data_IF_928626828942
#
_entry.id   IF_928626828942
#
_cell.length_a   1.000
_cell.length_b   1.000
_cell.length_c   1.000
_cell.angle_alpha   90.00
_cell.angle_beta   90.00
_cell.angle_gamma   90.00
#
_symmetry.space_group_name_H-M   'P 1'
#
loop_
_entity.id
_entity.type
_entity.pdbx_description
1 polymer ?
#
# COMPACT_ATOMS: atom_id res chain seq x y z
N UNK A 1 -13.48 -12.41 -9.81
CA UNK A 1 -12.96 -13.21 -8.43
C UNK A 1 -14.37 -12.46 -8.00
N UNK A 2 -14.65 -11.16 -8.09
CA UNK A 2 -15.65 -10.38 -6.57
C UNK A 2 -16.87 -10.76 -7.05
N UNK A 3 -17.34 -11.57 -7.98
CA UNK A 3 -18.93 -11.61 -8.25
C UNK A 3 -19.04 -13.44 -7.94
N UNK A 4 -18.13 -14.09 -8.22
CA UNK A 4 -18.17 -15.27 -7.57
C UNK A 4 -18.18 -15.19 -5.79
N UNK A 5 -17.46 -14.77 -5.07
CA UNK A 5 -17.46 -14.26 -3.64
C UNK A 5 -19.09 -13.89 -3.63
N UNK A 6 -19.52 -12.83 -4.29
CA UNK A 6 -20.57 -12.16 -3.44
C UNK A 6 -21.50 -13.29 -3.84
N UNK A 7 -21.58 -13.64 -5.16
CA UNK A 7 -22.60 -14.23 -5.19
C UNK A 7 -22.76 -16.04 -4.70
N UNK A 8 -21.56 -16.25 -4.08
CA UNK A 8 -21.42 -17.42 -3.01
C UNK A 8 -22.08 -16.86 -1.23
N UNK A 9 -21.80 -15.69 -1.28
CA UNK A 9 -21.86 -15.13 0.33
C UNK A 9 -23.71 -14.88 0.53
N UNK A 10 -24.47 -14.43 -1.20
CA UNK A 10 -25.27 -14.19 -0.85
C UNK A 10 -26.63 -15.44 -0.92
N UNK A 11 -26.01 -16.48 -1.87
CA UNK A 11 -26.71 -17.65 -1.48
C UNK A 11 -26.13 -18.47 -0.33
N UNK A 12 -25.12 -18.25 0.60
CA UNK A 12 -25.11 -18.56 1.57
C UNK A 12 -26.14 -18.27 2.93
N UNK A 13 -26.16 -16.73 2.72
CA UNK A 13 -27.06 -15.49 4.07
C UNK A 13 -28.50 -16.14 3.44
N UNK A 14 -28.47 -16.34 1.95
CA UNK A 14 -30.32 -16.99 2.15
C UNK A 14 -30.41 -18.64 2.61
N UNK A 15 -29.33 -19.28 2.45
CA UNK A 15 -29.63 -20.87 2.81
C UNK A 15 -29.82 -20.48 4.59
N UNK A 16 -28.65 -20.04 5.28
CA UNK A 16 -28.75 -20.34 6.94
C UNK A 16 -29.69 -19.16 7.42
N UNK A 17 -30.22 -18.11 6.56
CA UNK A 17 -30.96 -16.98 7.45
C UNK A 17 -30.48 -15.82 8.00
N UNK A 18 -28.98 -15.92 7.88
CA UNK A 18 -28.02 -14.71 8.42
C UNK A 18 -27.78 -13.53 7.80
N UNK A 19 -27.90 -12.76 8.20
CA UNK A 19 -27.30 -11.11 7.44
C UNK A 19 -26.16 -11.47 6.82
N UNK A 20 -25.95 -10.74 5.55
CA UNK A 20 -24.69 -10.80 4.71
C UNK A 20 -24.63 -8.75 4.47
N UNK A 21 -22.96 -8.32 4.90
CA UNK A 21 -22.69 -7.28 4.50
C UNK A 21 -21.89 -6.91 3.50
N UNK A 22 -21.89 -5.83 2.95
CA UNK A 22 -20.99 -5.73 1.65
C UNK A 22 -20.10 -5.00 2.28
N UNK A 23 -18.66 -5.85 1.79
CA UNK A 23 -17.60 -4.60 2.44
C UNK A 23 -16.44 -4.05 0.94
N UNK A 24 -16.14 -2.86 1.55
CA UNK A 24 -15.30 -2.11 0.86
C UNK A 24 -13.93 -2.95 1.44
N UNK A 25 -13.01 -3.51 0.23
CA UNK A 25 -11.42 -3.70 0.41
C UNK A 25 -10.41 -3.35 0.79
N UNK A 26 -10.69 -1.65 0.65
CA UNK A 26 -10.08 -0.50 1.13
C UNK A 26 -9.65 -0.41 2.26
N UNK A 27 -11.27 -0.44 2.94
CA UNK A 27 -11.56 -0.46 3.95
C UNK A 27 -10.87 -1.59 4.85
N UNK A 28 -11.24 -2.76 4.71
CA UNK A 28 -10.86 -4.14 5.16
C UNK A 28 -9.21 -3.76 5.32
N UNK A 29 -8.10 -3.30 4.51
CA UNK A 29 -6.90 -3.44 4.44
C UNK A 29 -6.21 -2.02 5.59
N UNK A 30 -7.24 -1.23 5.26
CA UNK A 30 -7.04 -0.29 6.64
C UNK A 30 -7.21 -1.11 7.85
N UNK A 31 -8.26 -1.69 8.12
CA UNK A 31 -8.79 -1.89 9.34
C UNK A 31 -7.76 -3.42 9.70
N UNK A 32 -7.11 -3.94 8.85
CA UNK A 32 -6.13 -4.93 9.28
C UNK A 32 -5.07 -4.74 10.16
N UNK A 33 -4.70 -3.70 10.66
CA UNK A 33 -3.94 -2.98 11.49
C UNK A 33 -4.76 -3.24 12.70
N UNK A 34 -5.45 -3.62 13.30
CA UNK A 34 -6.49 -3.47 14.48
C UNK A 34 -6.64 -4.89 14.57
N UNK A 35 -6.09 -5.59 14.00
CA UNK A 35 -5.93 -7.18 14.00
C UNK A 35 -4.20 -7.88 14.31
N UNK A 36 -3.42 -6.42 13.85
CA UNK A 36 -2.14 -6.94 14.19
C UNK A 36 -1.94 -6.31 15.61
N UNK A 37 -2.53 -4.89 15.97
CA UNK A 37 -2.97 -4.68 16.91
C UNK A 37 -4.07 -3.95 17.93
N UNK A 38 -4.63 -4.55 18.54
CA UNK A 38 -5.76 -4.67 19.23
C UNK A 38 -6.04 -2.69 19.76
N UNK A 39 -4.72 -1.92 20.32
CA UNK A 39 -4.07 -0.97 21.22
C UNK A 39 -4.17 -0.11 20.13
N UNK A 40 -4.70 -0.29 18.59
CA UNK A 40 -4.55 1.17 17.93
C UNK A 40 -5.75 1.83 18.21
N UNK A 41 -5.58 3.16 18.20
CA UNK A 41 -6.36 3.86 18.27
C UNK A 41 -6.85 5.32 17.31
N UNK A 42 -7.62 5.97 17.60
CA UNK A 42 -7.75 6.94 16.34
C UNK A 42 -7.70 8.60 17.08
N UNK A 43 -6.88 9.45 15.88
CA UNK A 43 -6.78 9.34 14.93
C UNK A 43 -5.13 8.76 14.46
N UNK A 44 -5.45 8.30 13.09
CA UNK A 44 -3.95 8.11 12.59
C UNK A 44 -4.02 8.04 11.02
N UNK A 45 -2.76 8.31 10.73
CA UNK A 45 -2.24 8.26 8.82
C UNK A 45 -2.41 6.75 8.49
N UNK A 46 -3.48 6.10 7.49
CA UNK A 46 -2.44 5.11 7.04
C UNK A 46 -2.50 5.55 5.51
N UNK A 47 -0.78 4.64 5.09
CA UNK A 47 -0.65 4.86 3.88
C UNK A 47 -0.61 3.22 3.44
N UNK A 48 -1.83 3.28 2.35
CA UNK A 48 -2.48 1.84 1.77
C UNK A 48 -1.50 2.06 0.57
N UNK A 49 -0.94 1.09 0.56
CA UNK A 49 0.24 0.81 -0.83
C UNK A 49 0.22 -1.05 -1.34
N UNK A 50 -0.62 -0.83 -2.27
CA UNK A 50 -1.01 -2.53 -3.03
C UNK A 50 -0.53 -2.27 -4.28
N UNK A 51 -0.82 -3.40 -4.93
CA UNK A 51 -0.46 -3.52 -6.65
C UNK A 51 -0.95 -2.35 -7.48
N UNK A 52 -1.99 -2.30 -6.98
CA UNK A 52 -3.34 -1.18 -8.00
C UNK A 52 -3.75 0.49 -6.93
N UNK A 53 -3.43 0.23 -5.56
CA UNK A 53 -3.40 1.37 -4.88
C UNK A 53 -2.18 2.27 -4.42
N UNK A 54 -1.93 3.27 -3.95
CA UNK A 54 -1.05 4.28 -3.30
C UNK A 54 -1.77 5.32 -2.97
N UNK A 55 -2.28 5.34 -2.06
CA UNK A 55 -3.10 6.11 -1.38
C UNK A 55 -2.59 6.82 0.42
N UNK A 56 -3.15 8.39 0.98
CA UNK A 56 -2.57 8.38 1.99
C UNK A 56 -4.34 8.95 2.66
N UNK A 57 -4.74 8.26 3.94
CA UNK A 57 -5.61 8.22 3.85
C UNK A 57 -5.61 9.04 6.11
N UNK A 58 -6.07 9.92 6.28
CA UNK A 58 -6.55 10.17 7.61
C UNK A 58 -7.66 9.75 8.18
N UNK A 59 -7.72 8.81 9.21
CA UNK A 59 -8.77 8.20 9.73
C UNK A 59 -8.85 8.92 11.06
N UNK A 60 -9.67 9.36 11.06
CA UNK A 60 -11.03 10.28 12.26
C UNK A 60 -11.29 9.02 13.54
N UNK A 61 -11.93 8.24 12.60
CA UNK A 61 -12.89 7.36 13.57
C UNK A 61 -13.68 6.64 12.58
N UNK A 62 -14.20 5.13 13.11
CA UNK A 62 -14.96 4.68 11.77
C UNK A 62 -16.04 5.36 10.98
N UNK A 63 -15.71 5.27 9.72
CA UNK A 63 -16.40 5.52 8.81
C UNK A 63 -16.48 7.04 8.71
N UNK A 64 -15.04 7.72 8.79
CA UNK A 64 -14.68 9.00 8.99
C UNK A 64 -13.25 8.97 8.14
N UNK A 65 -13.46 9.03 7.12
CA UNK A 65 -11.99 8.82 6.67
C UNK A 65 -12.02 9.98 5.56
N UNK A 66 -10.64 10.89 5.33
CA UNK A 66 -10.21 11.36 4.90
C UNK A 66 -9.08 11.79 3.85
N UNK A 67 -9.49 11.18 2.54
CA UNK A 67 -8.11 11.15 1.38
C UNK A 67 -7.44 12.58 1.45
N UNK A 68 -5.84 11.94 1.96
CA UNK A 68 -5.14 13.44 1.83
C UNK A 68 -4.61 13.23 0.60
N UNK A 69 -4.26 12.33 -0.42
CA UNK A 69 -3.43 12.06 -1.53
C UNK A 69 -3.14 11.13 -2.63
N UNK A 70 -3.00 10.88 -3.15
CA UNK A 70 -3.39 8.93 -3.87
C UNK A 70 -2.37 9.57 -5.31
N UNK A 71 -1.83 8.28 -6.05
CA UNK A 71 -1.25 8.54 -7.29
C UNK A 71 -2.08 9.10 -8.61
N UNK A 72 -1.46 9.69 -9.20
CA UNK A 72 -2.09 9.93 -10.44
C UNK A 72 -1.78 9.10 -11.56
N UNK A 73 -0.80 7.96 -11.36
CA UNK A 73 -1.07 7.41 -12.52
C UNK A 73 -0.44 5.68 -12.15
N UNK A 74 0.54 5.37 -12.32
CA UNK A 74 0.77 3.85 -11.88
C UNK A 74 0.98 3.52 -9.97
N UNK A 75 0.61 3.15 -9.30
CA UNK A 75 0.63 2.44 -8.14
C UNK A 75 2.06 1.95 -7.92
N UNK A 76 2.71 2.13 -6.43
CA UNK A 76 3.81 1.45 -6.02
C UNK A 76 4.56 0.54 -6.32
N UNK A 77 3.47 -0.53 -6.03
CA UNK A 77 3.48 -2.10 -6.69
C UNK A 77 3.59 -2.31 -7.90
N UNK A 78 2.41 -1.38 -8.42
CA UNK A 78 2.82 -1.79 -10.05
C UNK A 78 3.85 -0.93 -10.84
N UNK A 79 4.68 -0.19 -10.00
CA UNK A 79 6.07 0.25 -10.34
C UNK A 79 6.82 -0.84 -10.00
N UNK A 80 6.47 -1.36 -8.63
CA UNK A 80 7.76 -2.16 -8.45
C UNK A 80 7.74 -3.58 -9.62
N UNK A 81 6.38 -3.91 -10.23
CA UNK A 81 5.98 -5.22 -10.90
C UNK A 81 6.52 -4.75 -12.67
N UNK A 82 6.39 -3.37 -12.76
CA UNK A 82 7.15 -3.30 -14.28
C UNK A 82 8.61 -3.24 -14.34
N UNK A 83 9.14 -2.78 -13.15
CA UNK A 83 10.41 -2.05 -12.76
C UNK A 83 11.10 -3.58 -13.07
N UNK A 84 10.57 -4.53 -12.42
CA UNK A 84 11.14 -5.92 -12.10
C UNK A 84 10.98 -6.48 -13.30
N UNK A 85 9.91 -6.15 -13.91
CA UNK A 85 10.32 -6.72 -15.26
C UNK A 85 11.62 -6.28 -16.34
N UNK A 86 11.06 -4.88 -16.47
CA UNK A 86 12.96 -3.99 -16.92
C UNK A 86 14.15 -4.56 -16.52
N UNK A 87 13.78 -4.93 -15.18
CA UNK A 87 15.33 -5.49 -14.86
C UNK A 87 15.62 -6.83 -14.83
N UNK A 88 14.41 -8.29 -15.71
CA UNK A 88 14.44 -9.06 -16.00
C UNK A 88 14.37 -10.00 -14.91
N UNK A 89 13.86 -9.71 -13.36
CA UNK A 89 13.54 -10.35 -12.39
C UNK A 89 11.85 -11.45 -12.26
N UNK A 90 11.08 -11.05 -13.22
CA UNK A 90 10.06 -11.65 -12.74
C UNK A 90 8.69 -11.22 -12.41
N UNK A 91 7.91 -12.13 -11.90
CA UNK A 91 6.84 -11.56 -10.97
C UNK A 91 6.78 -12.26 -9.95
N UNK A 92 6.13 -12.04 -8.48
CA UNK A 92 6.03 -10.69 -8.00
C UNK A 92 7.05 -9.84 -8.48
N UNK A 93 7.11 -8.25 -8.37
CA UNK A 93 7.92 -7.50 -8.78
C UNK A 93 8.79 -7.05 -7.67
N UNK A 94 7.87 -6.94 -6.38
CA UNK A 94 8.07 -6.13 -5.07
C UNK A 94 9.28 -7.30 -4.19
N UNK A 95 9.11 -8.07 -4.13
CA UNK A 95 9.25 -9.44 -3.38
C UNK A 95 10.85 -9.48 -4.22
N UNK A 96 10.89 -9.48 -6.01
CA UNK A 96 12.08 -9.95 -6.22
C UNK A 96 13.24 -9.09 -6.37
N UNK A 97 13.00 -7.75 -6.43
CA UNK A 97 13.57 -6.40 -6.53
C UNK A 97 14.01 -6.47 -5.10
N UNK A 98 13.47 -6.65 -3.92
CA UNK A 98 13.78 -6.18 -2.59
C UNK A 98 14.86 -7.31 -2.31
N UNK A 99 14.92 -8.79 -2.98
CA UNK A 99 15.53 -9.80 -2.82
C UNK A 99 17.26 -9.51 -3.27
N UNK A 100 17.34 -8.69 -4.35
CA UNK A 100 18.24 -8.88 -5.95
C UNK A 100 18.83 -7.09 -4.84
N UNK A 101 17.93 -6.11 -4.83
CA UNK A 101 18.71 -5.05 -3.86
C UNK A 101 19.58 -5.49 -2.95
N UNK A 102 19.69 -6.10 -2.47
CA UNK A 102 19.80 -6.74 -1.36
C UNK A 102 21.90 -6.68 -1.71
N UNK A 103 22.33 -5.87 -0.57
CA UNK A 103 23.65 -5.38 -0.57
C UNK A 103 24.26 -4.65 -1.82
N UNK A 104 23.42 -4.12 -2.67
CA UNK A 104 23.50 -2.91 -3.43
C UNK A 104 23.57 -1.47 -2.78
N UNK A 105 24.26 -0.56 -3.46
CA UNK A 105 24.46 0.77 -2.83
C UNK A 105 23.55 1.07 -3.69
N UNK A 106 22.27 2.10 -2.55
CA UNK A 106 21.22 2.32 -2.63
C UNK A 106 21.14 4.44 -3.37
N UNK A 107 22.33 4.27 -2.43
CA UNK A 107 22.37 6.43 -3.37
C UNK A 107 23.43 6.19 -4.27
N UNK A 108 23.99 5.19 -5.57
CA UNK A 108 24.88 5.45 -6.68
C UNK A 108 24.24 5.69 -7.94
N UNK A 109 22.72 5.35 -7.86
CA UNK A 109 21.96 6.02 -8.99
C UNK A 109 20.99 7.04 -8.89
N UNK A 110 20.71 8.05 -9.57
CA UNK A 110 19.78 9.00 -9.04
C UNK A 110 18.45 8.84 -9.95
N UNK A 111 17.67 8.30 -9.45
CA UNK A 111 16.07 7.92 -10.01
C UNK A 111 15.39 9.31 -9.68
N UNK A 112 14.19 9.50 -10.57
CA UNK A 112 13.32 10.79 -10.21
C UNK A 112 12.21 10.43 -8.97
N UNK A 113 11.82 11.62 -8.25
CA UNK A 113 11.31 11.16 -7.12
C UNK A 113 9.75 12.07 -7.81
N UNK A 114 8.93 11.60 -8.28
CA UNK A 114 7.86 12.51 -9.14
C UNK A 114 7.06 13.38 -7.97
N UNK A 115 6.38 14.54 -8.25
CA UNK A 115 5.66 15.32 -7.21
C UNK A 115 6.40 15.54 -5.96
N UNK A 116 7.51 16.01 -5.89
CA UNK A 116 8.10 15.77 -4.51
C UNK A 116 8.06 17.58 -3.97
N UNK A 117 7.06 18.32 -5.25
CA UNK A 117 6.99 19.88 -4.56
C UNK A 117 6.16 19.95 -2.85
N UNK A 118 6.45 20.78 -2.37
CA UNK A 118 7.01 21.09 -0.64
C UNK A 118 5.77 20.88 -0.26
N UNK A 119 4.16 20.43 -0.81
CA UNK A 119 3.00 20.55 -0.04
C UNK A 119 2.50 19.73 -0.80
N UNK A 120 2.82 18.76 -1.53
CA UNK A 120 2.15 17.82 -2.29
C UNK A 120 2.48 16.25 -1.51
N UNK A 121 0.99 15.95 -1.37
CA UNK A 121 0.90 14.49 -0.96
C UNK A 121 0.11 13.38 -2.23
N UNK A 122 0.49 13.77 -3.15
CA UNK A 122 0.20 13.14 -4.38
C UNK A 122 1.31 12.38 -5.29
N UNK A 123 1.33 11.16 -5.47
CA UNK A 123 2.20 10.13 -5.74
C UNK A 123 2.14 9.64 -7.68
N UNK A 124 3.32 9.99 -7.74
CA UNK A 124 3.56 9.52 -9.79
C UNK A 124 5.07 8.75 -9.33
N UNK A 125 4.79 7.73 -10.14
CA UNK A 125 6.21 6.63 -10.76
C UNK A 125 5.97 6.13 -12.23
N UNK A 126 4.68 6.78 -13.09
CA UNK A 126 5.30 6.27 -14.09
C UNK A 126 6.54 7.02 -14.64
N UNK A 127 7.21 8.21 -14.32
CA UNK A 127 8.36 8.70 -14.94
C UNK A 127 9.38 7.75 -14.40
N UNK A 128 9.60 7.81 -12.98
CA UNK A 128 10.35 6.28 -12.97
C UNK A 128 10.46 5.18 -13.23
N UNK A 129 9.72 4.73 -13.56
CA UNK A 129 9.64 3.41 -14.74
C UNK A 129 10.06 3.92 -16.18
N UNK A 130 9.92 5.18 -16.93
CA UNK A 130 10.50 5.63 -17.95
C UNK A 130 11.93 5.65 -17.70
N UNK A 131 12.34 6.16 -16.60
CA UNK A 131 13.76 6.90 -16.64
C UNK A 131 14.72 5.50 -16.35
N UNK A 132 14.12 4.04 -15.67
CA UNK A 132 14.74 3.22 -15.10
C UNK A 132 14.47 2.62 -16.58
N UNK A 133 13.79 2.27 -17.74
CA UNK A 133 13.72 1.71 -19.30
C UNK A 133 15.01 2.33 -19.76
N UNK A 134 15.08 3.92 -19.92
CA UNK A 134 15.79 4.44 -20.73
C UNK A 134 17.58 3.97 -20.24
N UNK A 135 17.07 4.17 -18.67
CA UNK A 135 18.76 4.03 -18.30
C UNK A 135 19.27 2.47 -18.17
N UNK A 136 18.57 1.51 -18.52
CA UNK A 136 18.94 0.13 -18.73
C UNK A 136 19.05 -0.13 -19.86
N UNK A 137 18.36 0.71 -21.46
CA UNK A 137 18.86 0.79 -22.51
C UNK A 137 20.65 0.47 -22.92
N UNK A 138 20.75 1.67 -22.12
CA UNK A 138 22.44 1.82 -22.19
C UNK A 138 23.47 1.30 -21.47
N UNK A 139 22.70 0.39 -20.27
CA UNK A 139 23.22 -0.08 -19.18
C UNK A 139 24.24 -1.47 -19.67
N UNK A 140 25.38 -1.38 -19.68
CA UNK A 140 26.44 -2.47 -19.63
C UNK A 140 27.27 -2.68 -18.39
N UNK A 141 26.86 -3.97 -17.94
CA UNK A 141 27.48 -4.58 -16.12
C UNK A 141 29.24 -4.52 -16.62
N UNK A 142 29.64 -3.74 -15.72
CA UNK A 142 31.18 -4.14 -15.71
C UNK A 142 31.70 -4.06 -13.61
N UNK A 143 32.76 -4.12 -13.78
CA UNK A 143 33.38 -4.16 -12.48
C UNK A 143 33.09 -2.69 -11.51
N UNK A 144 32.82 -1.52 -12.42
CA UNK A 144 32.70 0.19 -11.81
C UNK A 144 30.95 0.00 -11.58
N UNK A 145 29.65 -1.13 -12.39
CA UNK A 145 28.47 -0.69 -12.19
C UNK A 145 27.95 -1.79 -12.31
N UNK A 146 27.44 -2.32 -11.04
CA UNK A 146 26.65 -3.38 -10.67
C UNK A 146 24.56 -3.25 -10.77
N UNK A 147 24.45 -4.00 -11.49
CA UNK A 147 22.98 -4.29 -11.87
C UNK A 147 21.95 -4.20 -10.19
N UNK A 148 22.94 -4.88 -9.46
CA UNK A 148 22.40 -4.55 -8.02
C UNK A 148 22.37 -3.04 -7.35
N UNK A 149 23.14 -2.13 -7.64
CA UNK A 149 23.16 -1.14 -7.52
C UNK A 149 22.12 0.13 -8.02
N UNK A 150 21.93 0.13 -9.41
CA UNK A 150 20.73 -0.10 -10.23
C UNK A 150 19.26 -0.31 -9.38
N UNK A 151 19.54 -1.36 -9.12
CA UNK A 151 18.17 -2.49 -8.56
C UNK A 151 17.83 -1.20 -7.34
N UNK A 152 18.76 -1.33 -6.34
CA UNK A 152 18.81 -0.61 -4.84
C UNK A 152 18.50 0.67 -5.08
N UNK A 153 18.90 1.54 -6.14
CA UNK A 153 18.59 2.69 -6.43
C UNK A 153 17.36 3.11 -6.71
N UNK A 154 16.79 2.02 -7.57
CA UNK A 154 15.60 2.14 -7.95
C UNK A 154 14.15 1.79 -7.08
N UNK A 155 14.68 1.10 -6.13
CA UNK A 155 13.83 0.89 -5.13
C UNK A 155 13.95 2.22 -4.41
N UNK A 156 14.69 2.81 -3.87
CA UNK A 156 14.70 3.65 -2.95
C UNK A 156 13.93 5.01 -3.16
N UNK A 157 14.05 4.56 -4.72
CA UNK A 157 13.44 6.04 -5.18
C UNK A 157 11.81 6.07 -4.96
N UNK A 158 11.43 4.89 -5.07
CA UNK A 158 9.83 4.77 -4.66
C UNK A 158 9.88 4.68 -3.14
N UNK A 159 10.58 4.18 -2.49
CA UNK A 159 10.73 4.43 -0.80
C UNK A 159 10.77 5.96 -0.44
N UNK A 160 11.58 6.30 -0.80
CA UNK A 160 11.87 7.93 -0.63
C UNK A 160 10.35 8.89 -0.66
N UNK A 161 9.63 8.59 -1.70
CA UNK A 161 8.17 9.19 -1.97
C UNK A 161 7.36 8.75 -0.90
N UNK A 162 7.45 7.68 -0.84
CA UNK A 162 6.62 6.71 0.14
C UNK A 162 6.57 7.76 1.72
N UNK A 163 7.98 7.38 1.82
CA UNK A 163 8.24 8.01 3.35
C UNK A 163 8.00 9.48 3.71
N UNK A 164 8.70 10.17 2.88
CA UNK A 164 8.18 12.09 2.25
C UNK A 164 7.36 11.98 2.41
N UNK A 165 6.24 11.71 1.48
CA UNK A 165 4.65 11.79 1.44
C UNK A 165 4.03 11.34 2.63
N UNK A 166 4.03 10.36 3.19
CA UNK A 166 3.68 9.95 4.64
C UNK A 166 4.70 11.04 6.14
N UNK A 167 5.48 11.66 6.21
CA UNK A 167 5.69 12.80 6.94
C UNK A 167 5.63 13.54 6.51
N UNK A 168 4.94 14.45 5.53
CA UNK A 168 3.95 15.37 5.43
C UNK A 168 2.79 15.11 5.88
N UNK A 169 2.20 13.89 5.53
CA UNK A 169 0.91 13.88 6.30
C UNK A 169 0.41 13.69 7.50
N UNK A 170 1.64 13.27 8.16
CA UNK A 170 1.67 13.23 9.56
C UNK A 170 1.85 14.48 10.14
N UNK A 171 2.92 15.43 9.39
CA UNK A 171 2.74 16.92 9.91
C UNK A 171 2.05 18.19 9.69
N UNK A 172 1.02 17.15 8.82
CA UNK A 172 -0.30 18.25 8.60
C UNK A 172 -1.53 17.99 9.09
N UNK A 173 -1.59 16.33 9.73
CA UNK A 173 -2.84 15.94 9.50
C UNK A 173 -2.33 16.16 11.74
N UNK A 174 -1.36 16.42 12.18
CA UNK A 174 -0.51 16.24 13.32
C UNK A 174 -0.89 14.54 14.75
N UNK A 175 -0.98 13.78 13.70
CA UNK A 175 -1.72 12.05 13.99
C UNK A 175 -0.18 12.18 14.33
N UNK A 176 0.07 10.99 15.84
CA UNK A 176 1.18 10.54 16.42
C UNK A 176 1.02 9.27 15.98
N UNK A 177 0.26 8.68 15.16
CA UNK A 177 0.16 7.50 14.91
C UNK A 177 0.03 7.20 13.30
N UNK A 178 0.75 6.12 12.89
CA UNK A 178 1.01 5.99 11.17
C UNK A 178 0.58 4.82 11.07
N UNK A 179 0.13 4.03 10.08
CA UNK A 179 -0.13 2.70 9.95
C UNK A 179 -0.10 2.66 8.15
N UNK A 180 0.42 1.63 7.90
CA UNK A 180 0.60 0.93 6.84
C UNK A 180 -0.08 -0.55 6.37
N UNK A 181 -0.59 -0.25 4.88
CA UNK A 181 -1.63 -1.12 4.47
C UNK A 181 -1.36 -1.97 3.47
N UNK A 182 -1.67 -2.90 2.82
CA UNK A 182 -1.70 -3.35 1.49
C UNK A 182 -0.12 -4.16 1.29
N UNK A 183 0.08 -4.78 -0.16
CA UNK A 183 1.28 -5.81 -0.26
C UNK A 183 2.26 -5.29 -0.10
N UNK A 184 3.09 -4.29 -0.57
CA UNK A 184 4.36 -3.01 -0.45
C UNK A 184 4.17 -2.71 1.05
N UNK A 185 3.17 -2.98 1.86
CA UNK A 185 4.00 -2.58 3.51
C UNK A 185 4.82 -3.98 3.83
N UNK A 186 4.89 -5.01 3.09
CA UNK A 186 5.80 -6.51 3.07
C UNK A 186 7.41 -6.45 2.96
N UNK A 187 7.47 -5.20 2.35
CA UNK A 187 8.84 -4.51 2.44
C UNK A 187 9.48 -4.06 2.84
N UNK A 188 10.97 -5.08 4.02
CA UNK A 188 11.54 -4.60 5.23
C UNK A 188 12.36 -3.02 4.41
N UNK A 189 12.73 -2.85 3.40
CA UNK A 189 13.33 -1.50 3.47
C UNK A 189 12.39 0.01 3.53
N UNK A 190 10.95 -0.94 3.12
CA UNK A 190 10.36 0.23 3.74
C UNK A 190 9.70 0.75 4.91
N UNK A 191 9.73 -0.11 5.63
CA UNK A 191 9.71 -0.67 7.40
C UNK A 191 11.08 0.10 7.87
N UNK A 192 11.94 -0.26 7.57
CA UNK A 192 13.14 0.49 8.21
C UNK A 192 13.38 1.71 7.75
N UNK A 193 13.09 2.33 6.55
CA UNK A 193 13.29 3.69 6.39
C UNK A 193 11.92 4.59 7.12
N UNK A 194 10.77 3.97 7.30
CA UNK A 194 9.81 4.67 7.88
C UNK A 194 10.26 4.68 9.81
N UNK A 195 11.06 3.67 10.17
CA UNK A 195 11.65 3.65 11.77
C UNK A 195 12.40 4.97 11.84
N UNK A 196 13.32 4.68 10.78
CA UNK A 196 14.34 5.61 11.26
C UNK A 196 13.82 7.20 10.95
N UNK A 197 12.92 7.13 9.93
CA UNK A 197 12.88 9.04 9.43
C UNK A 197 11.46 9.11 10.48
N UNK A 198 10.74 8.34 11.25
CA UNK A 198 9.49 8.77 11.99
C UNK A 198 9.84 8.19 13.72
N UNK A 199 11.22 8.85 14.35
CA UNK A 199 11.58 8.00 15.35
C UNK A 199 10.26 8.46 16.46
N UNK A 200 10.02 9.32 16.89
CA UNK A 200 8.38 9.75 17.56
C UNK A 200 7.50 9.42 17.33
N UNK A 201 6.94 8.86 16.73
CA UNK A 201 5.58 8.31 15.59
C UNK A 201 5.71 6.48 15.92
N UNK A 202 4.32 6.48 16.39
CA UNK A 202 3.33 4.77 16.62
C UNK A 202 3.54 4.82 15.19
N UNK A 203 4.24 3.75 14.71
CA UNK A 203 4.54 2.85 13.26
C UNK A 203 3.52 1.72 13.72
N UNK A 204 2.56 1.31 13.46
CA UNK A 204 2.27 0.14 13.45
C UNK A 204 1.96 -0.90 11.27
N UNK A 205 2.97 -2.16 11.54
CA UNK A 205 2.72 -2.77 10.48
C UNK A 205 2.66 -3.97 10.57
N UNK A 206 0.96 -4.25 9.70
CA UNK A 206 0.55 -5.69 9.81
C UNK A 206 1.78 -6.51 10.02
N UNK A 207 1.72 -7.88 10.25
CA UNK A 207 1.90 -8.85 9.99
C UNK A 207 1.60 -8.91 8.76
N UNK A 208 2.78 -10.02 8.16
CA UNK A 208 2.86 -10.19 6.67
C UNK A 208 1.59 -11.01 6.49
N UNK A 209 1.26 -11.81 7.09
CA UNK A 209 0.42 -12.39 6.66
C UNK A 209 -0.85 -11.43 6.35
N UNK A 210 -1.04 -10.45 6.96
CA UNK A 210 -2.04 -9.76 6.87
C UNK A 210 -2.26 -8.54 5.95
N UNK A 211 -0.79 -8.30 5.22
CA UNK A 211 -0.44 -7.28 4.60
C UNK A 211 -1.04 -7.24 2.94
N UNK A 212 -1.38 -8.88 2.62
CA UNK A 212 -1.78 -8.80 1.63
C UNK A 212 -3.25 -9.69 1.73
N UNK A 213 -4.38 -9.98 0.71
CA UNK A 213 -5.56 -9.92 0.34
C UNK A 213 -5.73 -11.04 1.10
N UNK A 214 -6.79 -11.14 2.49
CA UNK A 214 -6.90 -12.37 3.32
C UNK A 214 -8.48 -12.10 3.46
N UNK A 215 -9.04 -13.31 4.15
CA UNK A 215 -10.72 -13.04 4.29
C UNK A 215 -10.52 -12.92 6.17
N UNK A 216 -9.47 -12.82 6.27
CA UNK A 216 -9.24 -12.34 8.30
C UNK A 216 -9.95 -10.48 8.47
N UNK A 217 -8.96 -9.80 7.49
CA UNK A 217 -9.47 -8.16 6.89
C UNK A 217 -10.87 -8.14 6.84
N UNK A 218 -11.60 -8.72 5.90
CA UNK A 218 -13.07 -8.78 5.66
C UNK A 218 -13.67 -8.81 6.93
N UNK A 219 -13.51 -10.37 7.33
CA UNK A 219 -14.41 -11.14 8.77
C UNK A 219 -13.88 -9.87 9.96
N UNK A 220 -12.92 -9.18 9.97
CA UNK A 220 -12.88 -8.47 11.18
C UNK A 220 -13.90 -6.75 10.86
N UNK A 221 -13.35 -6.46 9.94
CA UNK A 221 -14.36 -5.23 9.45
C UNK A 221 -15.74 -5.60 9.55
N UNK A 222 -15.98 -6.58 8.77
CA UNK A 222 -17.91 -6.90 9.06
C UNK A 222 -18.10 -7.40 10.33
N UNK A 223 -17.40 -7.54 11.60
CA UNK A 223 -17.61 -7.69 12.94
C UNK A 223 -17.81 -6.36 13.44
N UNK A 224 -16.89 -5.63 12.41
CA UNK A 224 -17.37 -3.78 13.62
C UNK A 224 -18.51 -3.14 13.04
N UNK A 225 -18.93 -3.58 11.51
CA UNK A 225 -20.12 -3.39 11.21
C UNK A 225 -21.09 -4.12 11.89
N UNK A 226 -21.02 -5.15 11.66
CA UNK A 226 -22.37 -5.95 12.70
C UNK A 226 -22.80 -5.41 13.59
N UNK A 227 -21.37 -4.85 14.68
CA UNK A 227 -21.80 -4.85 15.88
C UNK A 227 -22.19 -2.92 15.76
N UNK A 228 -22.15 -2.45 14.78
CA UNK A 228 -22.15 -0.42 14.91
C UNK A 228 -23.66 -0.91 14.25
N UNK A 229 -24.54 -2.21 13.98
CA UNK A 229 -25.41 -2.23 13.55
C UNK A 229 -26.11 -1.84 11.92
N UNK A 230 -24.68 -2.03 11.10
CA UNK A 230 -24.87 -1.88 9.63
C UNK A 230 -25.17 -3.21 9.28
N UNK A 231 -26.54 -3.83 9.38
CA UNK A 231 -27.60 -4.84 8.40
C UNK A 231 -26.68 -4.27 7.50
N UNK A 232 -26.41 -5.38 6.36
CA UNK A 232 -26.80 -5.51 4.87
C UNK A 232 -27.74 -5.79 4.27
N UNK A 233 -28.62 -5.00 3.13
CA UNK A 233 -29.23 -5.66 1.92
C UNK A 233 -28.32 -6.52 1.08
N UNK A 234 -29.61 -7.41 0.87
CA UNK A 234 -29.17 -8.70 -0.60
C UNK A 234 -28.89 -7.73 -1.57
N UNK A 235 -29.25 -6.36 -2.04
CA UNK A 235 -29.62 -5.66 -3.42
C UNK A 235 -28.08 -5.28 -3.34
N UNK A 236 -27.56 -4.92 -2.98
CA UNK A 236 -26.24 -4.52 -2.98
C UNK A 236 -25.44 -5.31 -4.67
N UNK A 237 -25.15 -4.46 -5.45
CA UNK A 237 -24.15 -4.96 -6.43
C UNK A 237 -22.88 -4.73 -6.42
N UNK A 238 -21.68 -6.03 -7.04
CA UNK A 238 -20.62 -5.74 -7.25
C UNK A 238 -19.87 -4.13 -7.78
N UNK A 239 -19.34 -3.75 -7.01
CA UNK A 239 -18.76 -2.26 -7.79
C UNK A 239 -16.88 -2.26 -7.78
N UNK A 240 -16.64 -3.21 -8.94
CA UNK A 240 -14.64 -3.01 -9.28
C UNK A 240 -14.43 -2.00 -8.72
N UNK A 241 -15.00 -0.53 -9.35
CA UNK A 241 -14.43 1.04 -8.98
C UNK A 241 -14.52 1.26 -7.44
N UNK A 242 -15.18 0.69 -6.85
CA UNK A 242 -15.78 1.37 -5.01
C UNK A 242 -14.91 2.08 -4.55
N UNK A 243 -15.02 2.86 -4.13
CA UNK A 243 -14.30 4.15 -3.72
C UNK A 243 -14.69 4.04 -1.86
N UNK A 244 -13.17 3.91 -1.46
CA UNK A 244 -13.74 4.17 0.38
C UNK A 244 -14.20 5.66 0.53
N UNK A 245 -14.14 7.03 -0.01
CA UNK A 245 -14.91 8.22 0.04
C UNK A 245 -15.63 8.18 -1.26
#
# INVERSE_FOLDING_TARGET
>A
TLLTGVSFAKGLSLGLNIPVIPMNHLEAHIFANFLADPTLEYPFVCLLVSGGHTQLWYIQEMNQYQLLGETRDDAAGEAFDKGARILGLGYPGGPAIEKEAKGGNPAIYRFPRGLMGKESLEFSFSGLKTSLLYFMDDFQESDSMSKRDVIASYQQAIIDTLVEKMKRALNKTKAKTCVIAGGVAANKCLRDHLAVSLPNTRILFPDLSYCTDNAAMISYLGELKYNSGEIGSLDFGVQPNLKLA
#
